data_IF_364570042372
#
_entry.id   IF_364570042372
#
_cell.length_a   1.000
_cell.length_b   1.000
_cell.length_c   1.000
_cell.angle_alpha   90.00
_cell.angle_beta   90.00
_cell.angle_gamma   90.00
#
_symmetry.space_group_name_H-M   'P 1'
#
loop_
_entity.id
_entity.type
_entity.pdbx_description
1 polymer ?
#
# COMPACT_ATOMS: atom_id res chain seq x y z
N UNK A 1 -15.92 -1.62 -13.71
CA UNK A 1 -15.33 -0.97 -14.24
C UNK A 1 -14.32 -0.55 -14.45
N UNK A 2 -13.49 -0.32 -15.61
CA UNK A 2 -12.05 0.16 -15.74
C UNK A 2 -11.46 1.75 -15.33
N UNK A 3 -10.90 1.31 -13.65
CA UNK A 3 -10.43 2.88 -13.60
C UNK A 3 -9.57 3.23 -14.57
N UNK A 4 -9.70 4.30 -14.98
CA UNK A 4 -8.07 4.95 -15.66
C UNK A 4 -7.16 5.98 -14.91
N UNK A 5 -7.50 6.17 -13.81
CA UNK A 5 -6.66 7.23 -12.51
C UNK A 5 -5.57 6.39 -12.00
N UNK A 6 -4.56 7.10 -11.95
CA UNK A 6 -3.22 6.55 -11.41
C UNK A 6 -3.25 6.74 -10.03
N UNK A 7 -3.16 5.81 -9.06
CA UNK A 7 -2.87 5.91 -7.27
C UNK A 7 -1.88 7.07 -6.99
N UNK A 8 -0.66 6.61 -7.88
CA UNK A 8 0.32 7.13 -7.73
C UNK A 8 -0.13 9.28 -8.25
N UNK A 9 -0.74 9.16 -9.27
CA UNK A 9 -0.92 10.36 -9.46
C UNK A 9 -2.19 11.39 -8.50
N UNK A 10 -3.03 10.21 -7.97
CA UNK A 10 -3.86 10.86 -6.93
C UNK A 10 -3.66 10.87 -5.57
N UNK A 11 -2.17 10.59 -5.37
CA UNK A 11 -1.60 10.76 -3.86
C UNK A 11 -0.71 11.56 -3.51
N UNK A 12 -0.06 12.17 -5.30
CA UNK A 12 1.18 13.34 -5.16
C UNK A 12 -0.15 14.39 -5.06
N UNK A 13 -1.34 13.93 -5.71
CA UNK A 13 -2.01 16.14 -5.92
C UNK A 13 -2.80 15.83 -4.33
N UNK A 14 -2.74 14.80 -3.25
CA UNK A 14 -3.16 15.00 -2.12
C UNK A 14 -2.52 14.89 -0.85
N UNK A 15 -0.97 14.58 -1.54
CA UNK A 15 0.45 15.60 -0.85
C UNK A 15 1.48 15.89 -1.84
N UNK A 16 1.43 16.97 -2.10
CA UNK A 16 2.37 17.83 -2.99
C UNK A 16 3.85 17.88 -2.67
N UNK A 17 4.13 17.37 -1.30
CA UNK A 17 5.57 17.78 -1.16
C UNK A 17 6.39 16.49 -0.93
N UNK A 18 5.60 15.18 -1.53
CA UNK A 18 6.24 13.78 -2.00
C UNK A 18 6.78 13.79 -3.43
N UNK A 19 8.58 13.82 -3.50
CA UNK A 19 9.22 13.77 -4.74
C UNK A 19 9.26 11.96 -5.14
N UNK A 20 9.04 11.96 -6.30
CA UNK A 20 9.14 10.57 -7.17
C UNK A 20 10.15 10.02 -7.28
N UNK A 21 10.94 9.34 -7.50
CA UNK A 21 12.25 8.75 -7.96
C UNK A 21 12.01 7.24 -8.97
N UNK A 22 12.98 7.02 -9.48
CA UNK A 22 13.08 5.92 -10.15
C UNK A 22 13.94 4.94 -9.51
N UNK A 23 13.45 3.60 -10.04
CA UNK A 23 13.19 2.81 -8.92
C UNK A 23 13.47 1.14 -10.26
N UNK A 24 14.41 0.68 -9.90
CA UNK A 24 14.73 -0.96 -10.77
C UNK A 24 13.85 -1.49 -9.96
N UNK A 25 13.10 -2.82 -10.88
CA UNK A 25 12.47 -3.99 -10.91
C UNK A 25 13.35 -5.03 -9.25
N UNK A 26 14.46 -5.03 -9.67
CA UNK A 26 15.07 -6.22 -8.61
C UNK A 26 15.05 -4.91 -7.14
N UNK A 27 15.12 -3.68 -7.30
CA UNK A 27 15.37 -2.88 -6.51
C UNK A 27 13.78 -2.95 -5.55
N UNK A 28 12.90 -2.61 -6.27
CA UNK A 28 11.05 -2.55 -5.53
C UNK A 28 11.10 -4.22 -5.09
N UNK A 29 11.57 -5.23 -5.58
CA UNK A 29 11.09 -6.58 -4.89
C UNK A 29 11.64 -6.86 -4.27
N UNK A 30 13.00 -6.16 -3.76
CA UNK A 30 13.89 -6.58 -2.36
C UNK A 30 13.13 -5.77 -1.16
N UNK A 31 12.79 -4.23 -1.99
CA UNK A 31 11.79 -3.57 -0.95
C UNK A 31 10.81 -3.84 -0.32
N UNK A 32 9.77 -4.31 -0.98
CA UNK A 32 8.56 -5.12 -1.38
C UNK A 32 8.46 -6.59 -0.27
N UNK A 33 9.43 -7.13 -0.55
CA UNK A 33 9.81 -8.35 0.57
C UNK A 33 10.59 -8.15 2.00
N UNK A 34 10.90 -6.51 2.02
CA UNK A 34 11.67 -6.24 3.13
C UNK A 34 10.53 -5.51 4.12
N UNK A 35 9.87 -4.62 3.13
CA UNK A 35 8.53 -4.22 4.28
C UNK A 35 7.67 -5.53 4.28
N UNK A 36 7.13 -6.66 3.65
CA UNK A 36 6.31 -7.54 4.38
C UNK A 36 7.38 -8.58 5.16
N UNK A 37 8.27 -8.45 5.04
CA UNK A 37 9.08 -9.14 6.24
C UNK A 37 9.01 -8.61 7.66
N UNK A 38 9.04 -7.34 7.73
CA UNK A 38 8.77 -6.56 9.06
C UNK A 38 7.22 -7.04 9.51
N UNK A 39 6.38 -6.89 8.70
CA UNK A 39 5.04 -7.87 9.00
C UNK A 39 4.86 -8.64 9.44
N UNK A 40 5.87 -9.62 9.22
CA UNK A 40 6.07 -11.16 9.27
C UNK A 40 6.50 -11.36 10.73
N UNK A 41 7.42 -10.29 10.95
CA UNK A 41 8.26 -10.29 12.37
C UNK A 41 7.54 -9.22 13.07
N UNK A 42 6.59 -8.59 12.84
CA UNK A 42 5.47 -7.52 13.71
C UNK A 42 4.79 -8.81 14.39
N UNK A 43 4.50 -9.15 15.46
CA UNK A 43 3.41 -9.61 15.85
C UNK A 43 1.97 -8.81 17.00
N UNK A 44 1.77 -7.03 15.34
CA UNK A 44 0.77 -6.82 16.19
C UNK A 44 -0.76 -6.53 14.60
N UNK A 45 -1.55 -6.46 14.35
CA UNK A 45 -2.57 -6.73 13.85
C UNK A 45 -2.64 -5.23 12.78
N UNK A 46 -1.95 -5.85 11.69
CA UNK A 46 -2.02 -4.56 10.10
C UNK A 46 -3.11 -4.48 9.45
N UNK A 47 -3.31 -3.83 8.57
CA UNK A 47 -3.60 -3.32 7.49
C UNK A 47 -2.57 -3.96 6.31
N UNK A 48 -2.92 -4.43 5.55
CA UNK A 48 -1.94 -4.73 4.24
C UNK A 48 -2.66 -4.67 2.85
N UNK A 49 -2.11 -4.16 2.11
CA UNK A 49 -3.13 -3.90 0.74
C UNK A 49 -1.49 -4.36 -0.09
N UNK A 50 -1.69 -4.81 -1.18
CA UNK A 50 -0.70 -5.24 -2.35
C UNK A 50 -1.48 -5.44 -3.69
N UNK A 51 -0.98 -4.46 -4.72
CA UNK A 51 -1.48 -4.80 -6.10
C UNK A 51 -0.39 -4.98 -7.00
N UNK A 52 -0.80 -6.16 -7.59
CA UNK A 52 -0.14 -6.83 -8.45
C UNK A 52 -0.40 -6.03 -10.22
N UNK A 53 0.71 -6.17 -10.75
CA UNK A 53 0.18 -5.38 -12.45
C UNK A 53 -0.46 -7.10 -13.20
N UNK A 54 -0.25 -8.08 -12.96
CA UNK A 54 -0.64 -9.39 -13.12
C UNK A 54 -0.45 -10.41 -11.98
N UNK A 55 -1.88 -11.53 -12.90
CA UNK A 55 -1.68 -12.82 -11.19
C UNK A 55 0.04 -13.45 -11.76
N UNK A 56 0.34 -13.66 -12.48
CA UNK A 56 2.26 -14.51 -12.30
C UNK A 56 2.54 -13.86 -11.70
N UNK A 57 2.60 -12.59 -11.49
CA UNK A 57 3.33 -11.72 -10.30
C UNK A 57 3.08 -12.42 -9.00
N UNK A 58 1.64 -12.32 -8.41
CA UNK A 58 0.79 -12.72 -7.46
C UNK A 58 1.07 -13.77 -7.01
N UNK A 59 1.21 -15.30 -8.25
CA UNK A 59 1.62 -16.51 -7.39
C UNK A 59 2.78 -16.91 -7.14
N UNK A 60 4.00 -16.17 -7.51
CA UNK A 60 5.14 -16.40 -7.13
C UNK A 60 5.27 -15.76 -5.25
N UNK A 61 4.53 -14.55 -4.99
CA UNK A 61 4.29 -14.60 -3.29
C UNK A 61 2.88 -14.89 -3.04
N UNK A 62 2.29 -16.12 -3.25
CA UNK A 62 0.76 -16.00 -2.40
C UNK A 62 0.74 -17.11 -1.52
N UNK A 63 1.91 -17.75 -1.34
CA UNK A 63 2.17 -18.07 0.00
C UNK A 63 2.71 -17.12 0.98
N UNK A 64 3.29 -16.43 1.03
CA UNK A 64 3.91 -14.88 1.75
C UNK A 64 2.19 -14.27 2.08
N UNK A 65 1.24 -13.97 1.03
CA UNK A 65 0.12 -13.86 1.87
C UNK A 65 -0.51 -14.18 2.67
N UNK A 66 -0.44 -15.64 2.27
CA UNK A 66 -0.91 -16.67 3.20
C UNK A 66 -0.69 -16.54 4.48
N UNK A 67 0.35 -16.19 4.70
CA UNK A 67 1.22 -16.50 5.93
C UNK A 67 0.57 -15.00 7.20
N UNK A 68 0.96 -13.57 6.20
CA UNK A 68 -0.11 -12.42 6.55
C UNK A 68 -1.04 -12.71 6.68
N UNK A 69 -1.26 -13.18 6.14
CA UNK A 69 -3.70 -13.39 6.56
C UNK A 69 -3.48 -14.26 7.76
N UNK A 70 -2.43 -14.96 8.62
CA UNK A 70 -2.70 -15.68 9.56
C UNK A 70 -2.50 -14.54 10.92
N UNK A 71 -1.69 -13.33 10.51
CA UNK A 71 -1.67 -12.41 11.46
C UNK A 71 -2.88 -11.55 11.63
N UNK A 72 -3.32 -11.17 10.29
CA UNK A 72 -4.03 -10.16 9.98
C UNK A 72 -5.77 -10.24 9.48
N UNK A 73 -6.56 -10.16 9.37
CA UNK A 73 -8.12 -10.39 8.87
C UNK A 73 -7.81 -9.19 7.68
N UNK A 74 -6.74 -7.95 7.77
CA UNK A 74 -7.35 -7.04 6.88
C UNK A 74 -6.16 -6.98 5.82
N UNK A 75 -6.40 -8.02 5.24
CA UNK A 75 -5.15 -8.52 3.75
C UNK A 75 -6.08 -8.26 2.43
N UNK A 76 -5.67 -7.88 1.71
CA UNK A 76 -6.36 -7.42 0.07
C UNK A 76 -4.99 -7.62 -0.65
N UNK A 77 -5.54 -8.37 -1.75
CA UNK A 77 -4.76 -8.94 -2.94
C UNK A 77 -5.27 -8.49 -4.41
N UNK A 78 -4.85 -7.28 -5.07
CA UNK A 78 -5.32 -6.87 -6.41
C UNK A 78 -4.49 -7.43 -7.74
N UNK A 79 -5.57 -7.95 -8.67
CA UNK A 79 -4.22 -8.47 -9.27
C UNK A 79 -5.00 -8.43 -10.98
N UNK A 80 -4.81 -8.06 -12.23
CA UNK A 80 -4.82 -8.49 -13.54
C UNK A 80 -4.74 -10.18 -13.54
N UNK A 81 -6.55 -10.30 -14.04
CA UNK A 81 -6.25 -12.11 -13.97
C UNK A 81 -5.40 -12.27 -15.24
N UNK A 82 -4.86 -13.17 -15.28
CA UNK A 82 -3.97 -14.06 -16.47
C UNK A 82 -4.81 -15.12 -17.13
N UNK A 83 -5.24 -16.12 -15.95
CA UNK A 83 -5.71 -17.50 -16.53
C UNK A 83 -6.64 -17.79 -15.29
N UNK A 84 -6.79 -17.60 -14.16
CA UNK A 84 -7.21 -18.44 -13.12
C UNK A 84 -7.40 -17.25 -12.03
N UNK A 85 -6.91 -16.15 -12.02
CA UNK A 85 -7.36 -15.30 -10.54
C UNK A 85 -8.56 -14.55 -11.18
N UNK A 86 -9.63 -14.80 -9.84
CA UNK A 86 -10.60 -14.45 -9.52
C UNK A 86 -11.07 -13.97 -8.70
N UNK A 87 -12.02 -12.52 -8.31
CA UNK A 87 -11.98 -12.40 -6.83
C UNK A 87 -12.83 -13.62 -6.20
N UNK A 88 -12.13 -13.40 -5.01
CA UNK A 88 -12.57 -14.23 -4.25
C UNK A 88 -12.57 -14.00 -2.18
N UNK A 89 -13.15 -14.71 -1.71
CA UNK A 89 -12.87 -14.11 -0.22
C UNK A 89 -13.03 -15.75 0.41
N UNK A 90 -11.12 -15.83 0.97
CA UNK A 90 -10.62 -17.14 1.10
C UNK A 90 -9.77 -16.47 2.87
N UNK A 91 -8.67 -16.80 2.77
CA UNK A 91 -7.37 -16.39 3.91
C UNK A 91 -7.64 -14.79 3.75
N UNK A 92 -7.81 -14.43 2.72
CA UNK A 92 -7.45 -13.10 2.57
C UNK A 92 -8.45 -12.80 0.90
N UNK A 93 -8.57 -11.55 0.25
CA UNK A 93 -9.38 -10.67 0.13
C UNK A 93 -8.31 -10.83 -1.41
N UNK A 94 -9.20 -11.95 -2.11
CA UNK A 94 -8.27 -11.66 -3.59
C UNK A 94 -9.38 -10.69 -4.69
N UNK A 95 -8.84 -9.56 -5.24
CA UNK A 95 -9.53 -8.50 -5.59
C UNK A 95 -9.34 -8.49 -7.14
N UNK A 96 -9.77 -9.31 -8.45
CA UNK A 96 -9.51 -9.30 -9.59
C UNK A 96 -9.95 -8.03 -10.24
N UNK A 97 -9.06 -7.49 -10.76
CA UNK A 97 -9.34 -5.76 -11.72
C UNK A 97 -9.46 -5.83 -13.44
N UNK A 98 -9.50 -5.60 -14.10
CA UNK A 98 -9.87 -5.44 -15.75
C UNK A 98 -8.62 -5.57 -16.06
N UNK A 99 -8.05 -6.39 -16.91
CA UNK A 99 -6.16 -6.01 -16.99
C UNK A 99 -6.06 -4.54 -18.06
N UNK A 100 -7.23 -3.82 -18.60
CA UNK A 100 -6.96 -2.77 -18.92
C UNK A 100 -7.24 -1.29 -18.09
N UNK A 101 -7.04 -1.74 -16.90
CA UNK A 101 -7.46 -0.66 -15.73
C UNK A 101 -5.72 -0.27 -15.40
N UNK A 102 -5.36 0.72 -15.07
CA UNK A 102 -4.04 1.56 -14.54
C UNK A 102 -3.59 0.66 -13.65
N UNK A 103 -3.85 0.11 -12.66
CA UNK A 103 -3.32 -0.54 -11.86
C UNK A 103 -2.81 -1.74 -12.90
N UNK A 104 -2.59 -2.46 -14.07
CA UNK A 104 -2.03 -3.18 -14.62
C UNK A 104 -0.74 -2.68 -15.08
N UNK A 105 -0.41 -1.33 -14.99
CA UNK A 105 0.65 -0.73 -14.74
C UNK A 105 1.07 -0.19 -13.57
N UNK A 106 0.97 -0.80 -12.80
CA UNK A 106 1.21 -0.18 -11.28
C UNK A 106 1.51 -1.27 -10.28
N UNK A 107 2.48 -0.80 -9.15
CA UNK A 107 2.73 -2.12 -8.21
C UNK A 107 3.10 -1.03 -6.92
N UNK A 108 2.17 -1.80 -6.07
CA UNK A 108 1.64 -1.31 -4.57
C UNK A 108 1.43 -2.11 -3.69
N UNK A 109 2.30 -1.47 -2.51
CA UNK A 109 2.56 -2.45 -1.60
C UNK A 109 2.37 -1.46 -0.52
N UNK A 110 1.18 -1.65 0.41
CA UNK A 110 0.93 -0.32 1.73
C UNK A 110 0.53 -1.35 2.99
N UNK A 111 1.30 -0.80 4.18
CA UNK A 111 1.44 -1.58 5.50
C UNK A 111 0.77 -0.32 6.39
N UNK A 112 -0.12 -0.64 7.11
CA UNK A 112 -0.62 0.13 8.48
C UNK A 112 -0.65 -0.29 8.88
N UNK A 113 0.31 0.00 10.21
CA UNK A 113 0.03 -0.98 11.68
C UNK A 113 0.13 0.33 13.08
N UNK A 114 0.11 -0.26 14.06
CA UNK A 114 0.38 0.68 14.90
C UNK A 114 1.64 1.03 15.19
N UNK A 115 2.66 0.45 14.95
CA UNK A 115 4.13 0.28 15.00
C UNK A 115 4.75 0.38 13.88
N UNK A 116 4.02 -0.04 12.87
CA UNK A 116 5.50 -0.08 11.90
C UNK A 116 3.98 0.24 10.35
N UNK A 117 3.97 1.45 9.60
CA UNK A 117 3.57 2.07 8.37
C UNK A 117 4.67 1.74 7.48
N UNK A 118 4.37 1.58 6.16
CA UNK A 118 5.32 1.69 5.25
C UNK A 118 4.29 1.47 4.32
N UNK A 119 4.73 2.61 2.69
CA UNK A 119 4.00 2.65 1.53
C UNK A 119 4.76 2.83 0.44
N UNK A 120 4.48 2.00 -0.27
CA UNK A 120 5.62 2.03 -1.79
C UNK A 120 4.09 2.25 -2.65
N UNK A 121 4.57 3.22 -3.51
CA UNK A 121 3.26 3.37 -4.50
C UNK A 121 4.24 3.72 -5.95
N UNK A 122 4.08 2.53 -7.19
CA UNK A 122 4.73 2.94 -8.36
C UNK A 122 3.95 2.54 -9.11
N UNK A 123 4.80 3.62 -10.88
CA UNK A 123 3.85 3.02 -11.79
C UNK A 123 5.22 2.77 -12.45
N UNK A 124 4.94 1.84 -13.62
CA UNK A 124 5.98 1.56 -14.38
C UNK A 124 6.47 2.93 -15.60
N UNK A 125 6.94 2.64 -16.05
CA UNK A 125 7.75 3.51 -16.89
C UNK A 125 8.11 2.85 -18.26
N UNK A 126 7.03 3.09 -19.50
CA UNK A 126 7.39 2.22 -20.76
C UNK A 126 8.41 2.91 -21.07
N UNK A 127 9.18 2.22 -21.53
CA UNK A 127 10.60 2.54 -21.91
C UNK A 127 10.17 3.00 -23.43
N UNK A 128 10.80 3.74 -24.46
CA UNK A 128 10.39 4.20 -25.76
C UNK A 128 10.57 2.94 -26.67
N UNK A 129 10.56 1.47 -26.72
CA UNK A 129 10.95 0.57 -27.37
C UNK A 129 9.80 -0.23 -26.99
N UNK A 130 8.53 -0.52 -27.69
CA UNK A 130 7.37 -0.81 -28.56
C UNK A 130 7.58 -2.21 -28.72
N UNK A 131 8.38 -2.93 -27.77
CA UNK A 131 8.25 -4.98 -27.53
C UNK A 131 8.27 -5.14 -26.84
N UNK A 132 8.12 -5.24 -25.61
CA UNK A 132 8.79 -5.97 -23.83
C UNK A 132 7.86 -7.25 -23.87
N UNK A 133 6.58 -7.68 -24.40
CA UNK A 133 5.91 -8.82 -24.31
C UNK A 133 6.75 -9.77 -24.57
N UNK A 134 8.30 -9.86 -25.33
CA UNK A 134 8.50 -11.36 -25.58
C UNK A 134 10.42 -11.31 -25.35
N UNK A 135 10.43 -10.61 -24.37
CA UNK A 135 12.17 -9.68 -24.05
C UNK A 135 12.50 -11.18 -23.29
N UNK A 136 13.71 -12.25 -22.60
CA UNK A 136 14.10 -12.92 -22.17
C UNK A 136 13.97 -12.54 -20.57
N UNK A 137 13.83 -13.04 -19.29
CA UNK A 137 14.12 -12.54 -18.17
C UNK A 137 15.27 -11.89 -17.30
N UNK A 138 16.29 -11.85 -17.78
CA UNK A 138 17.69 -11.27 -17.92
C UNK A 138 17.18 -9.53 -18.12
N UNK A 139 16.28 -9.28 -19.54
CA UNK A 139 15.70 -7.89 -19.37
C UNK A 139 14.26 -7.24 -18.93
N UNK A 140 13.77 -7.99 -17.93
CA UNK A 140 12.77 -8.06 -17.36
C UNK A 140 13.45 -6.71 -15.75
N UNK A 141 14.57 -7.02 -15.73
CA UNK A 141 15.23 -6.37 -14.93
C UNK A 141 15.40 -4.78 -15.00
N UNK A 142 15.80 -5.04 -16.09
CA UNK A 142 16.11 -3.63 -16.56
C UNK A 142 14.18 -2.58 -16.43
N UNK A 143 13.06 -3.08 -16.38
CA UNK A 143 12.09 -2.19 -16.15
C UNK A 143 12.12 -1.35 -15.40
N UNK A 144 11.96 0.07 -15.75
CA UNK A 144 11.79 1.17 -14.47
C UNK A 144 10.95 1.43 -13.86
N UNK A 145 10.44 1.59 -12.99
CA UNK A 145 9.53 2.20 -12.27
C UNK A 145 9.57 3.63 -11.76
N UNK A 146 8.49 4.59 -12.00
CA UNK A 146 8.62 6.00 -10.95
C UNK A 146 7.80 6.12 -9.96
N UNK A 147 7.98 6.39 -8.77
CA UNK A 147 6.69 6.25 -7.69
C UNK A 147 7.59 6.61 -6.13
N UNK A 148 7.05 6.26 -5.07
CA UNK A 148 7.45 6.73 -3.87
C UNK A 148 7.35 5.84 -2.86
N UNK A 149 8.12 5.68 -2.24
CA UNK A 149 8.63 4.81 -0.61
C UNK A 149 8.99 5.78 0.44
N UNK A 150 7.60 5.08 1.45
CA UNK A 150 8.17 6.05 2.98
C UNK A 150 7.54 5.23 4.03
N UNK A 151 7.86 5.59 5.01
CA UNK A 151 7.39 5.19 6.40
C UNK A 151 6.60 6.01 6.98
N UNK A 152 6.56 7.55 6.21
CA UNK A 152 5.71 8.20 6.36
C UNK A 152 3.94 7.75 7.47
N UNK A 153 3.34 7.99 8.52
CA UNK A 153 2.13 7.33 8.94
C UNK A 153 1.03 7.94 8.07
N UNK A 154 0.99 8.90 7.79
CA UNK A 154 0.00 9.89 7.00
C UNK A 154 0.04 9.73 5.91
N UNK A 155 1.13 9.65 5.02
CA UNK A 155 1.36 9.05 3.93
C UNK A 155 0.80 7.76 3.46
N UNK A 156 0.66 6.41 4.27
CA UNK A 156 0.79 5.11 3.96
C UNK A 156 -0.40 5.27 4.42
N UNK A 157 -1.31 5.96 5.34
CA UNK A 157 -2.96 5.85 5.80
C UNK A 157 -3.36 6.62 4.41
N UNK A 158 -3.05 8.13 3.95
CA UNK A 158 -4.05 8.44 2.60
C UNK A 158 -3.57 7.20 1.38
N UNK A 159 -2.64 6.69 1.12
CA UNK A 159 -2.26 5.83 0.08
C UNK A 159 -3.36 4.34 0.38
N UNK A 160 -3.03 3.95 1.28
CA UNK A 160 -4.43 2.95 1.80
C UNK A 160 -6.07 3.11 2.15
N UNK A 161 -6.24 4.48 1.92
CA UNK A 161 -7.46 4.97 1.64
C UNK A 161 -7.78 4.55 0.25
N UNK A 162 -7.21 5.73 -0.60
CA UNK A 162 -7.18 5.44 -2.13
C UNK A 162 -7.70 4.13 -2.56
N UNK A 163 -6.58 3.02 -2.08
CA UNK A 163 -6.61 1.53 -3.02
C UNK A 163 -8.43 1.29 -1.94
N UNK A 164 -8.08 1.28 -0.56
CA UNK A 164 -9.43 0.86 0.09
C UNK A 164 -10.41 1.33 -0.94
N UNK A 165 -10.68 2.45 -0.70
CA UNK A 165 -11.80 3.40 -2.01
C UNK A 165 -11.80 2.51 -3.64
N UNK A 166 -10.94 2.18 -4.35
CA UNK A 166 -10.96 1.55 -5.46
C UNK A 166 -11.16 0.24 -5.02
N UNK A 167 -10.96 -0.58 -3.84
CA UNK A 167 -11.58 -2.14 -3.47
C UNK A 167 -12.99 -2.28 -3.56
N UNK A 168 -13.44 -1.33 -3.36
CA UNK A 168 -15.19 -1.25 -3.05
C UNK A 168 -15.45 -1.31 -4.55
N UNK A 169 -15.08 -0.04 -5.43
CA UNK A 169 -15.70 -0.10 -7.02
C UNK A 169 -15.48 -1.72 -7.56
N UNK A 170 -14.51 -2.19 -6.87
CA UNK A 170 -14.17 -3.75 -7.43
C UNK A 170 -15.16 -4.62 -7.04
N UNK A 171 -15.27 -4.73 -5.66
CA UNK A 171 -16.00 -5.66 -4.89
C UNK A 171 -16.63 -4.93 -4.18
N UNK A 172 -18.01 -4.45 -4.41
CA UNK A 172 -19.13 -3.68 -3.37
C UNK A 172 -19.55 -4.62 -2.07
N UNK A 173 -19.57 -5.82 -2.24
CA UNK A 173 -19.59 -6.62 -0.75
C UNK A 173 -18.67 -6.63 0.10
N UNK A 174 -17.51 -5.74 0.02
CA UNK A 174 -16.58 -5.90 0.86
C UNK A 174 -16.76 -4.38 1.68
N UNK A 175 -17.99 -4.13 1.25
CA UNK A 175 -18.26 -2.43 2.13
C UNK A 175 -17.92 -2.68 3.59
N UNK A 176 -18.33 -3.45 4.40
CA UNK A 176 -18.72 -3.61 5.66
C UNK A 176 -17.07 -3.81 6.31
N UNK A 177 -16.21 -4.67 5.77
CA UNK A 177 -14.67 -5.33 5.88
C UNK A 177 -14.01 -4.00 5.76
N UNK A 178 -14.14 -3.48 4.92
CA UNK A 178 -13.15 -2.22 4.40
C UNK A 178 -13.56 -0.95 5.37
N UNK A 179 -14.89 -0.98 5.85
CA UNK A 179 -15.15 0.33 6.82
C UNK A 179 -14.61 0.06 8.56
N UNK A 180 -14.47 -1.38 8.35
CA UNK A 180 -13.95 -1.80 9.79
C UNK A 180 -12.57 -1.72 9.70
N UNK A 181 -11.40 -1.87 8.32
CA UNK A 181 -10.48 -1.37 8.51
C UNK A 181 -9.70 0.03 8.28
N UNK A 182 -11.10 0.85 7.81
CA UNK A 182 -10.71 2.21 7.95
C UNK A 182 -10.74 2.75 9.11
N UNK A 183 -11.81 2.29 9.99
CA UNK A 183 -12.22 2.70 10.81
C UNK A 183 -10.66 2.20 12.53
N UNK A 184 -10.42 0.63 12.02
CA UNK A 184 -8.98 0.30 13.04
C UNK A 184 -7.81 1.07 12.94
N UNK A 185 -7.99 1.40 11.25
CA UNK A 185 -5.85 1.67 10.79
C UNK A 185 -5.81 2.74 10.01
N UNK A 186 -7.03 3.94 10.12
CA UNK A 186 -6.97 4.86 9.19
C UNK A 186 -7.02 5.89 10.16
N UNK A 187 -7.58 5.96 11.00
CA UNK A 187 -8.09 7.07 12.11
C UNK A 187 -6.75 8.07 12.61
N UNK A 188 -6.22 9.00 12.52
CA UNK A 188 -5.28 9.97 13.19
C UNK A 188 -5.16 8.97 15.01
N UNK A 189 -4.24 8.78 15.20
CA UNK A 189 -4.01 8.53 16.98
C UNK A 189 -4.58 10.08 17.67
N UNK A 190 -5.51 9.93 18.17
CA UNK A 190 -5.77 10.75 19.13
C UNK A 190 -4.52 11.56 20.39
N UNK A 191 -4.23 13.00 19.45
CA UNK A 191 -2.60 13.24 20.41
C UNK A 191 -3.19 13.34 22.07
N UNK A 192 -2.62 12.78 22.93
CA UNK A 192 -2.85 12.94 24.07
C UNK A 192 -3.37 13.92 24.28
N UNK A 193 -4.67 14.47 25.08
CA UNK A 193 -4.64 15.83 25.58
C UNK A 193 -3.56 16.33 26.20
N UNK A 194 -3.17 17.26 26.48
CA UNK A 194 -2.44 17.71 27.49
C UNK A 194 -3.53 19.09 27.78
N UNK A 195 -4.55 18.03 28.50
CA UNK A 195 -4.97 18.36 29.82
C UNK A 195 -4.39 18.48 30.81
N UNK A 196 -3.39 19.09 31.48
CA UNK A 196 -3.26 19.84 33.11
C UNK A 196 -2.40 20.31 33.72
N UNK A 197 -1.52 21.01 34.09
CA UNK A 197 -0.55 22.15 34.11
C UNK A 197 0.03 23.40 34.76
N UNK A 198 -1.24 23.85 34.34
CA UNK A 198 -0.81 25.68 34.75
C UNK A 198 -0.74 25.48 36.08
N UNK A 199 0.64 25.66 36.15
CA UNK A 199 1.84 25.88 37.30
C UNK A 199 2.12 27.11 37.26
N UNK A 200 1.67 28.35 37.77
CA UNK A 200 1.79 29.37 37.98
C UNK A 200 2.80 29.91 39.03
N UNK A 201 4.17 29.83 38.26
CA UNK A 201 4.93 30.44 39.23
C UNK A 201 5.18 31.80 39.63
N UNK A 202 4.84 31.82 40.91
CA UNK A 202 4.77 33.09 41.27
C UNK A 202 6.11 33.75 41.88
N UNK A 203 6.87 34.15 41.72
CA UNK A 203 8.72 34.16 41.91
C UNK A 203 8.40 35.41 42.80
N UNK A 204 7.83 35.70 44.00
CA UNK A 204 7.76 36.84 44.85
C UNK A 204 9.15 37.13 44.98
N UNK A 205 10.39 37.83 44.53
CA UNK A 205 11.66 38.39 44.83
C UNK A 205 11.53 39.92 45.82
N UNK A 206 11.23 39.39 47.08
CA UNK A 206 11.57 40.43 47.80
C UNK A 206 12.76 40.83 48.25
N UNK A 207 13.75 41.02 48.19
CA UNK A 207 14.54 42.03 49.35
C UNK A 207 15.91 41.10 50.10
N UNK A 208 16.72 41.15 50.07
CA UNK A 208 18.01 41.98 50.96
C UNK A 208 18.27 43.34 49.94
#
# INVERSE_FOLDING_TARGET
MSNSTSVLDHLLRTSPDLHVQIYFKSSLTALSHAMEDQVLAEAAPSLVIASFQRERFYLQEAQRYKRISQLTPQVYVLAAPDTSFTSSSGNYERVAFPPSDQLSQEWHLVVVGARYSACLICREKQGTDESIEQLPISMDQNRRFEGIWTFDNAVSRQAANILLDRIIDYRPELSDKVKQAKESFLREPIAPNESTGSGRWHHGYSRC
#
